data_IF_875030558216
#
_entry.id   IF_875030558216
#
_cell.length_a   1.000
_cell.length_b   1.000
_cell.length_c   1.000
_cell.angle_alpha   90.00
_cell.angle_beta   90.00
_cell.angle_gamma   90.00
#
_symmetry.space_group_name_H-M   'P 1'
#
loop_
_entity.id
_entity.type
_entity.pdbx_description
1 polymer ?
#
# COMPACT_ATOMS: atom_id res chain seq x y z
N UNK A 1 4.59 0.93 14.08
CA UNK A 1 6.21 1.21 13.14
C UNK A 1 6.28 -0.24 12.06
N UNK A 2 6.62 -0.07 11.23
CA UNK A 2 6.51 -0.94 9.85
C UNK A 2 7.99 -1.79 10.52
N UNK A 3 7.57 -2.67 9.46
CA UNK A 3 8.70 -4.37 9.59
C UNK A 3 9.74 -3.73 8.51
N UNK A 4 10.98 -3.77 8.80
CA UNK A 4 11.89 -3.74 7.78
C UNK A 4 11.82 -4.86 6.50
N UNK A 5 11.10 -5.77 6.93
CA UNK A 5 11.41 -7.17 6.35
C UNK A 5 9.97 -6.87 5.06
N UNK A 6 8.71 -6.02 5.40
CA UNK A 6 7.82 -6.22 4.53
C UNK A 6 8.01 -5.33 3.84
N UNK A 7 8.78 -4.42 3.85
CA UNK A 7 9.33 -3.44 2.84
C UNK A 7 9.70 -3.91 1.48
N UNK A 8 9.39 -3.27 -0.29
CA UNK A 8 10.23 -3.44 -1.30
C UNK A 8 10.39 -2.38 -1.87
N UNK A 9 11.41 -2.36 -2.61
CA UNK A 9 11.53 -0.91 -3.73
C UNK A 9 10.28 -1.05 -4.06
N UNK A 10 10.17 0.37 -4.26
CA UNK A 10 8.84 1.26 -4.90
C UNK A 10 7.62 1.48 -4.06
N UNK A 11 7.74 0.75 -3.01
CA UNK A 11 6.78 0.87 -1.55
C UNK A 11 6.43 2.81 -1.41
N UNK A 12 5.39 3.36 -1.10
CA UNK A 12 5.15 4.26 -0.65
C UNK A 12 5.09 4.38 0.90
N UNK A 13 5.54 5.09 1.70
CA UNK A 13 5.66 5.18 3.30
C UNK A 13 5.28 6.47 3.60
N UNK A 14 4.81 6.92 4.28
CA UNK A 14 5.15 8.38 5.48
C UNK A 14 6.80 7.88 5.94
N UNK A 15 7.11 9.42 5.77
CA UNK A 15 8.71 9.24 6.47
C UNK A 15 8.30 10.68 6.83
N UNK A 16 8.81 10.86 8.57
CA UNK A 16 8.82 11.60 9.48
C UNK A 16 9.76 12.74 9.55
N UNK A 17 10.02 14.01 9.34
CA UNK A 17 10.81 14.75 9.26
C UNK A 17 10.98 15.71 10.44
N UNK A 18 11.86 15.33 11.11
CA UNK A 18 12.42 15.92 12.31
C UNK A 18 13.09 17.57 11.64
N UNK A 19 11.93 18.47 12.20
CA UNK A 19 12.41 19.61 11.81
C UNK A 19 13.27 20.27 12.81
N UNK A 20 14.20 21.39 12.70
CA UNK A 20 14.90 21.75 13.47
C UNK A 20 14.09 22.83 14.49
N UNK A 21 14.93 22.88 16.02
CA UNK A 21 14.49 23.55 17.06
C UNK A 21 13.50 24.99 16.61
N UNK A 22 12.66 24.86 16.83
CA UNK A 22 11.48 26.38 16.57
C UNK A 22 10.33 25.97 15.96
N UNK A 23 10.21 24.52 15.23
CA UNK A 23 8.89 24.19 14.84
C UNK A 23 8.25 23.73 15.45
N UNK A 24 7.09 23.46 15.55
CA UNK A 24 6.04 23.22 16.48
C UNK A 24 5.13 21.74 15.99
N UNK A 25 5.83 21.32 15.12
CA UNK A 25 4.79 20.08 14.00
C UNK A 25 6.02 19.35 13.54
N UNK A 26 6.55 17.74 13.30
CA UNK A 26 6.85 17.21 12.94
C UNK A 26 5.70 16.95 11.26
N UNK A 27 6.57 17.21 9.84
CA UNK A 27 6.00 17.20 8.78
C UNK A 27 5.94 15.47 8.31
N UNK A 28 5.30 14.73 8.03
CA UNK A 28 4.92 13.69 7.36
C UNK A 28 4.57 14.04 5.70
N UNK A 29 5.76 13.18 5.32
CA UNK A 29 5.93 13.59 3.97
C UNK A 29 5.61 11.82 3.42
N UNK A 30 4.65 12.30 1.99
CA UNK A 30 5.11 10.89 1.05
C UNK A 30 5.89 10.61 0.52
N UNK A 31 6.75 9.38 0.80
CA UNK A 31 7.79 9.29 -1.03
C UNK A 31 7.67 7.35 -1.21
N UNK A 32 8.59 7.67 -2.11
CA UNK A 32 8.13 6.91 -2.62
C UNK A 32 10.18 5.91 -2.38
N UNK A 33 10.25 4.67 -1.87
CA UNK A 33 11.19 4.20 -1.40
C UNK A 33 11.97 3.69 -2.99
N UNK A 34 13.36 4.34 -2.94
CA UNK A 34 14.40 3.76 -3.90
C UNK A 34 15.10 2.52 -3.41
N UNK A 35 15.74 2.53 -2.50
CA UNK A 35 16.51 1.50 -2.09
C UNK A 35 16.54 1.35 -0.66
N UNK A 36 16.99 -0.05 -0.36
CA UNK A 36 16.44 -0.77 1.23
C UNK A 36 17.66 -1.19 1.67
N UNK A 37 18.35 -0.49 2.68
CA UNK A 37 19.80 -0.67 3.19
C UNK A 37 19.83 -1.57 4.76
N UNK A 38 20.42 -1.84 5.23
CA UNK A 38 20.41 -2.49 6.65
C UNK A 38 19.96 -1.58 7.63
N UNK A 39 19.92 -0.50 7.63
CA UNK A 39 19.35 0.39 8.89
C UNK A 39 18.54 1.42 8.39
N UNK A 40 18.53 2.04 7.30
CA UNK A 40 17.80 2.83 6.53
C UNK A 40 17.21 2.33 5.32
N UNK A 41 16.46 3.30 4.88
CA UNK A 41 15.56 3.32 3.52
C UNK A 41 16.40 4.24 2.89
N UNK A 42 16.45 4.54 1.40
CA UNK A 42 16.55 5.19 0.51
C UNK A 42 15.13 5.71 -0.36
N UNK A 43 14.54 7.13 -0.29
CA UNK A 43 13.54 7.51 -0.94
C UNK A 43 13.78 8.81 -2.04
N UNK A 44 13.19 8.44 -2.88
CA UNK A 44 12.80 9.78 -3.90
C UNK A 44 12.87 11.40 -2.80
N UNK A 45 12.87 11.27 -1.63
CA UNK A 45 12.92 13.04 -1.18
C UNK A 45 13.93 12.49 -0.26
N UNK A 46 15.07 11.55 0.03
CA UNK A 46 16.08 11.52 1.12
C UNK A 46 16.14 10.03 1.73
N UNK A 47 17.26 10.18 2.79
CA UNK A 47 17.54 9.09 3.49
C UNK A 47 16.67 9.08 5.00
N UNK A 48 15.71 7.86 5.42
CA UNK A 48 15.39 7.70 6.71
C UNK A 48 15.96 6.39 6.90
N UNK A 49 15.68 6.40 8.14
CA UNK A 49 15.88 5.31 9.39
C UNK A 49 14.15 4.85 9.52
N UNK A 50 14.80 3.35 9.56
CA UNK A 50 13.34 3.19 9.80
C UNK A 50 12.61 3.15 10.79
N UNK A 51 12.99 3.61 11.95
CA UNK A 51 12.15 4.14 13.41
C UNK A 51 11.25 5.40 12.80
N UNK A 52 11.81 6.22 11.32
CA UNK A 52 11.31 7.62 11.52
C UNK A 52 9.83 7.05 9.81
N UNK A 53 9.90 5.84 9.44
CA UNK A 53 9.31 5.63 8.79
C UNK A 53 7.84 5.43 9.39
N UNK A 54 6.61 5.34 8.77
CA UNK A 54 5.12 5.08 9.09
C UNK A 54 4.38 4.83 8.21
N UNK A 55 3.53 3.58 8.22
CA UNK A 55 2.72 3.06 7.27
C UNK A 55 1.42 4.29 6.83
N UNK A 56 1.28 3.82 6.02
CA UNK A 56 -0.31 5.00 5.44
C UNK A 56 -1.03 4.08 5.42
N UNK A 57 -2.35 4.21 5.85
CA UNK A 57 -3.39 3.28 6.60
C UNK A 57 -4.24 3.14 4.88
N UNK A 58 -4.49 2.11 4.78
CA UNK A 58 -5.08 1.82 3.59
C UNK A 58 -6.89 2.36 3.75
N UNK A 59 -7.37 2.89 2.77
CA UNK A 59 -8.81 3.18 2.58
C UNK A 59 -9.47 2.74 1.56
N UNK A 60 -11.07 3.25 1.45
CA UNK A 60 -11.41 2.80 0.61
C UNK A 60 -11.29 3.82 -0.64
N UNK A 61 -11.36 4.97 -0.45
CA UNK A 61 -10.51 5.87 -1.39
C UNK A 61 -9.74 5.69 -2.27
N UNK A 62 -8.58 5.43 -1.67
CA UNK A 62 -7.18 4.65 -2.10
C UNK A 62 -7.24 3.41 -2.89
N UNK A 63 -8.70 2.62 -2.68
CA UNK A 63 -8.47 1.60 -3.36
C UNK A 63 -8.96 1.90 -5.01
N UNK A 64 -10.25 3.04 -4.42
CA UNK A 64 -10.78 3.02 -6.20
C UNK A 64 -10.19 4.19 -6.95
N UNK A 65 -9.20 4.95 -6.07
CA UNK A 65 -9.35 5.99 -6.97
C UNK A 65 -7.52 5.73 -7.80
N UNK A 66 -7.13 4.59 -7.21
CA UNK A 66 -5.88 3.45 -7.64
C UNK A 66 -6.31 2.17 -8.76
N UNK A 67 -7.72 2.40 -9.27
CA UNK A 67 -7.43 1.96 -10.12
C UNK A 67 -8.91 0.22 -9.36
N UNK A 68 -9.26 0.39 -8.55
CA UNK A 68 -10.68 -0.72 -7.88
C UNK A 68 -11.60 0.30 -8.24
N UNK A 69 -12.61 -1.21 -8.52
CA UNK A 69 -13.77 -0.80 -9.30
C UNK A 69 -14.82 -1.22 -7.89
N UNK A 70 -15.79 -0.27 -7.73
CA UNK A 70 -16.70 -0.85 -6.46
C UNK A 70 -17.85 -1.14 -7.03
N UNK A 71 -18.01 -2.83 -6.84
CA UNK A 71 -18.79 -3.44 -7.03
C UNK A 71 -20.50 -3.79 -5.92
N UNK A 72 -20.36 -3.41 -4.88
CA UNK A 72 -20.85 -3.22 -3.86
C UNK A 72 -20.35 -2.59 -2.32
N UNK A 73 -20.84 -1.70 -1.33
CA UNK A 73 -20.53 -1.25 -0.51
C UNK A 73 -19.53 -2.09 0.68
N UNK A 74 -19.54 -3.36 0.11
CA UNK A 74 -18.71 -4.58 0.62
C UNK A 74 -17.44 -4.90 0.06
N UNK A 75 -17.17 -4.46 -1.31
CA UNK A 75 -16.35 -5.05 -2.36
C UNK A 75 -16.00 -4.01 -3.39
N UNK A 76 -14.58 -4.03 -3.52
CA UNK A 76 -13.89 -3.54 -4.32
C UNK A 76 -12.85 -4.32 -5.60
N UNK A 77 -13.28 -4.52 -6.34
CA UNK A 77 -12.99 -5.22 -7.96
C UNK A 77 -11.60 -5.03 -8.86
N UNK A 78 -10.39 -5.55 -8.59
CA UNK A 78 -9.35 -5.26 -9.56
C UNK A 78 -9.04 -5.92 -10.84
N UNK A 79 -9.95 -5.91 -11.62
CA UNK A 79 -10.58 -6.52 -13.03
C UNK A 79 -10.20 -5.62 -13.77
N UNK A 80 -8.99 -6.21 -14.80
CA UNK A 80 -9.31 -5.28 -16.25
C UNK A 80 -11.22 -5.62 -17.07
N UNK A 81 -11.16 -4.36 -17.29
CA UNK A 81 -13.11 -4.20 -17.32
C UNK A 81 -13.05 -5.12 -19.29
N UNK A 82 -12.07 -4.92 -20.18
CA UNK A 82 -11.88 -5.53 -21.26
C UNK A 82 -11.54 -7.27 -21.26
N UNK A 83 -11.77 -8.02 -20.41
CA UNK A 83 -10.48 -9.39 -20.59
C UNK A 83 -11.68 -10.07 -19.78
N UNK A 84 -11.28 -11.28 -20.39
CA UNK A 84 -12.01 -12.34 -19.15
C UNK A 84 -11.44 -13.09 -18.03
N UNK A 85 -12.21 -12.69 -16.77
CA UNK A 85 -11.93 -12.64 -15.77
C UNK A 85 -10.73 -13.98 -15.37
N UNK A 86 -9.36 -13.16 -15.16
CA UNK A 86 -8.17 -14.54 -15.04
C UNK A 86 -8.04 -14.64 -13.51
N UNK A 87 -7.19 -14.94 -13.14
CA UNK A 87 -6.21 -15.60 -11.70
C UNK A 87 -5.54 -14.82 -11.19
N UNK A 88 -5.56 -12.98 -12.30
CA UNK A 88 -5.20 -12.26 -11.82
C UNK A 88 -5.41 -11.49 -11.18
N UNK A 89 -6.89 -11.74 -11.37
CA UNK A 89 -8.28 -10.88 -10.69
C UNK A 89 -8.34 -11.22 -9.58
N UNK A 90 -8.40 -10.20 -8.22
CA UNK A 90 -9.16 -10.29 -7.01
C UNK A 90 -9.83 -9.27 -6.93
N UNK A 91 -10.66 -9.62 -5.53
CA UNK A 91 -11.10 -8.36 -4.94
C UNK A 91 -10.83 -7.93 -3.41
N UNK A 92 -11.14 -6.65 -3.08
CA UNK A 92 -11.11 -6.39 -1.64
C UNK A 92 -12.19 -6.49 -1.08
N UNK A 93 -12.66 -7.19 -0.16
CA UNK A 93 -13.64 -7.52 0.54
C UNK A 93 -13.11 -5.78 2.10
N UNK A 94 -14.51 -5.47 2.30
CA UNK A 94 -14.69 -3.89 3.61
C UNK A 94 -15.52 -5.10 4.32
N UNK A 95 -14.82 -5.25 5.86
CA UNK A 95 -15.58 -5.52 7.07
C UNK A 95 -15.31 -5.09 7.80
N UNK A 96 -16.52 -4.08 8.36
CA UNK A 96 -16.41 -2.94 9.25
C UNK A 96 -14.92 -1.83 8.88
N UNK A 97 -13.97 -1.60 9.38
CA UNK A 97 -12.70 -0.64 9.10
C UNK A 97 -11.03 -1.79 8.38
N UNK A 98 -11.84 -2.67 8.23
CA UNK A 98 -10.80 -3.90 7.50
C UNK A 98 -10.84 -4.59 6.27
N UNK A 99 -10.16 -4.53 5.61
CA UNK A 99 -9.92 -4.82 3.63
C UNK A 99 -9.44 -6.34 4.18
N UNK A 100 -9.76 -7.11 3.00
CA UNK A 100 -9.53 -8.62 2.83
C UNK A 100 -9.20 -8.61 2.00
N UNK A 101 -8.16 -9.56 1.33
CA UNK A 101 -8.43 -10.36 -0.24
C UNK A 101 -9.12 -10.98 -0.41
N UNK A 102 -9.52 -11.12 -1.17
CA UNK A 102 -10.15 -12.45 -2.00
C UNK A 102 -9.81 -12.54 -3.41
N UNK A 103 -9.18 -13.43 -3.40
CA UNK A 103 -8.68 -14.04 -4.74
C UNK A 103 -9.20 -15.45 -5.27
N UNK A 104 -9.89 -16.09 -6.32
CA UNK A 104 -10.17 -17.24 -6.93
C UNK A 104 -8.84 -17.97 -6.81
N UNK A 105 -7.72 -17.64 -7.04
CA UNK A 105 -6.34 -19.24 -7.43
C UNK A 105 -6.05 -19.04 -5.56
N UNK A 106 -6.57 -17.96 -4.26
CA UNK A 106 -6.26 -18.05 -3.14
C UNK A 106 -7.57 -18.39 -2.46
N UNK A 107 -8.36 -19.67 -2.66
CA UNK A 107 -9.73 -19.50 -2.44
C UNK A 107 -9.61 -19.83 -0.73
N UNK A 108 -8.83 -19.58 0.36
CA UNK A 108 -8.95 -20.11 1.72
C UNK A 108 -7.86 -18.11 2.13
N UNK A 109 -7.27 -17.76 1.38
CA UNK A 109 -6.23 -16.72 2.08
C UNK A 109 -7.16 -15.60 2.13
N UNK A 110 -7.25 -15.83 3.55
CA UNK A 110 -8.00 -14.18 3.69
C UNK A 110 -7.22 -12.99 4.65
N UNK A 111 -6.09 -12.64 4.06
CA UNK A 111 -4.87 -11.39 4.35
C UNK A 111 -5.86 -10.26 4.74
N UNK A 112 -5.50 -9.85 5.91
CA UNK A 112 -6.08 -8.31 6.44
C UNK A 112 -5.35 -7.44 5.71
N UNK A 113 -5.19 -6.29 4.88
CA UNK A 113 -4.90 -5.22 4.71
C UNK A 113 -4.71 -3.75 5.25
N UNK A 114 -4.20 -3.68 6.08
CA UNK A 114 -4.22 -2.42 6.52
C UNK A 114 -3.08 -1.13 6.28
N UNK A 115 -1.95 -1.51 5.60
CA UNK A 115 -1.68 -0.28 4.86
C UNK A 115 -1.32 -0.32 3.33
N UNK A 116 -0.63 0.48 2.91
CA UNK A 116 -1.07 1.24 1.70
C UNK A 116 0.22 -0.11 0.68
N UNK A 117 1.05 -0.32 1.77
CA UNK A 117 2.63 -0.61 1.43
C UNK A 117 2.18 -2.28 1.12
N UNK A 118 1.91 -2.85 2.24
CA UNK A 118 0.86 -4.37 2.29
C UNK A 118 0.17 -4.74 1.15
N UNK A 119 -0.98 -3.89 0.61
CA UNK A 119 -1.46 -3.98 -0.34
C UNK A 119 -0.50 -3.94 -1.85
N UNK A 120 0.39 -2.98 -1.74
CA UNK A 120 1.34 -3.01 -3.41
C UNK A 120 1.93 -4.17 -3.13
N UNK A 121 2.61 -4.96 -2.49
CA UNK A 121 2.95 -6.06 -2.10
C UNK A 121 2.74 -6.95 -2.80
N UNK A 122 0.84 -7.37 -2.07
CA UNK A 122 -0.04 -8.17 -2.41
C UNK A 122 -0.44 -7.93 -4.34
N UNK A 123 -0.43 -6.92 -4.55
CA UNK A 123 -0.52 -6.01 -5.80
C UNK A 123 0.17 -6.67 -7.06
N UNK A 124 1.33 -6.27 -6.05
CA UNK A 124 2.52 -6.86 -7.17
C UNK A 124 3.26 -8.11 -7.38
N UNK A 125 2.72 -9.28 -5.99
CA UNK A 125 2.82 -10.68 -6.12
C UNK A 125 1.60 -11.37 -6.87
N UNK A 126 0.29 -10.30 -6.89
CA UNK A 126 -1.06 -10.92 -8.19
C UNK A 126 -0.88 -10.91 -9.70
N UNK A 127 -0.20 -9.12 -9.67
CA UNK A 127 -0.11 -8.76 -11.09
C UNK A 127 1.62 -8.52 -11.96
N UNK A 128 2.41 -9.26 -11.44
CA UNK A 128 3.66 -9.02 -11.77
C UNK A 128 3.99 -7.39 -11.50
N UNK A 129 3.52 -6.59 -11.53
CA UNK A 129 3.37 -4.80 -12.27
C UNK A 129 3.09 -4.25 -10.73
N UNK A 130 3.85 -2.61 -10.47
CA UNK A 130 3.80 -1.79 -9.64
C UNK A 130 2.23 -1.71 -9.49
N UNK A 131 1.05 -1.05 -8.89
CA UNK A 131 0.25 -0.45 -8.93
C UNK A 131 0.46 1.00 -8.85
N UNK A 132 -0.24 2.09 -9.13
CA UNK A 132 -0.25 3.50 -9.24
C UNK A 132 -0.86 4.00 -7.70
N UNK A 133 -0.90 4.23 -7.04
CA UNK A 133 -1.43 4.84 -5.59
C UNK A 133 -1.72 5.71 -6.02
N UNK A 134 -3.13 6.21 -5.61
CA UNK A 134 -3.47 8.05 -5.78
C UNK A 134 -3.91 7.77 -4.66
N UNK A 135 -3.72 8.78 -3.79
CA UNK A 135 -3.87 9.56 -2.35
C UNK A 135 -4.65 10.46 -2.17
N UNK A 136 -5.47 10.91 -3.06
CA UNK A 136 -6.39 11.87 -2.67
C UNK A 136 -7.79 11.54 -3.34
#
# INVERSE_FOLDING_TARGET
MISPRELRIGNLVRCIVHLPIGYNRPSMIVARISEINENSVETNKGIYRYRDIAPIFLTENILINSGGNKVSDKEISFKDKNKIPTSEDFSVVIDSDKFYLNSKDYKDLSVNIESVHQFQNIYYDLKGKEINIILT
#
